data_IF_072923075783
#
_entry.id   IF_072923075783
#
_cell.length_a   1.000
_cell.length_b   1.000
_cell.length_c   1.000
_cell.angle_alpha   90.00
_cell.angle_beta   90.00
_cell.angle_gamma   90.00
#
_symmetry.space_group_name_H-M   'P 1'
#
loop_
_entity.id
_entity.type
_entity.pdbx_description
1 polymer ?
#
# COMPACT_ATOMS: atom_id res chain seq x y z
N UNK A 1 26.54 -9.73 -8.73
CA UNK A 1 26.44 -8.47 -8.01
C UNK A 1 27.15 -7.77 -8.14
N UNK A 2 28.58 -7.53 -8.99
CA UNK A 2 29.15 -6.57 -9.12
C UNK A 2 28.31 -5.33 -9.99
N UNK A 3 27.64 -5.40 -10.49
CA UNK A 3 26.39 -4.71 -11.50
C UNK A 3 25.47 -4.02 -10.48
N UNK A 4 24.92 -4.64 -9.71
CA UNK A 4 23.86 -4.38 -8.46
C UNK A 4 24.53 -3.04 -7.50
N UNK A 5 25.57 -3.18 -6.85
CA UNK A 5 26.80 -2.30 -6.47
C UNK A 5 27.20 -1.04 -7.02
N UNK A 6 27.58 -1.68 -8.38
CA UNK A 6 27.85 -0.44 -9.22
C UNK A 6 26.70 0.71 -9.42
N UNK A 7 25.24 0.40 -9.86
CA UNK A 7 24.08 1.27 -9.47
C UNK A 7 24.10 1.34 -8.23
N UNK A 8 23.98 1.11 -7.21
CA UNK A 8 23.75 1.55 -5.96
C UNK A 8 24.55 2.82 -5.52
N UNK A 9 25.68 2.87 -5.82
CA UNK A 9 26.73 3.99 -5.91
C UNK A 9 26.52 4.94 -6.97
N UNK A 10 25.94 4.69 -7.95
CA UNK A 10 25.70 5.61 -9.24
C UNK A 10 24.70 6.69 -8.12
N UNK A 11 23.23 5.87 -7.81
CA UNK A 11 22.46 6.63 -7.17
C UNK A 11 22.74 7.64 -5.82
N UNK A 12 23.97 6.88 -5.69
CA UNK A 12 24.16 7.04 -3.74
C UNK A 12 24.65 8.78 -3.96
N UNK A 13 25.53 8.47 -5.47
CA UNK A 13 26.12 9.85 -5.85
C UNK A 13 25.18 11.39 -5.81
N UNK A 14 23.78 10.97 -6.38
CA UNK A 14 22.98 12.13 -6.70
C UNK A 14 22.39 12.86 -5.02
N UNK A 15 22.85 11.83 -3.48
CA UNK A 15 22.34 12.76 -2.39
C UNK A 15 23.84 13.63 -2.52
N UNK A 16 23.21 14.62 -1.81
CA UNK A 16 24.77 15.68 -1.39
C UNK A 16 25.13 15.14 0.00
N UNK A 17 23.91 14.31 0.89
CA UNK A 17 24.56 13.80 2.35
C UNK A 17 23.61 12.50 2.49
N UNK A 18 24.96 11.56 2.29
CA UNK A 18 24.25 9.98 3.01
C UNK A 18 24.57 9.72 4.08
N UNK A 19 24.16 8.26 5.05
CA UNK A 19 24.19 7.67 5.87
C UNK A 19 23.89 6.67 5.71
N UNK A 20 25.01 5.53 5.93
CA UNK A 20 24.63 4.09 5.65
C UNK A 20 24.67 2.84 7.80
N UNK A 21 22.98 3.07 7.88
CA UNK A 21 23.12 2.29 8.73
C UNK A 21 22.90 0.94 9.13
N UNK A 22 23.45 -0.09 9.68
CA UNK A 22 23.24 -1.78 10.18
C UNK A 22 22.68 -1.49 10.99
N UNK A 23 20.72 -2.41 10.45
CA UNK A 23 20.00 -2.77 11.63
C UNK A 23 20.09 -4.39 11.68
N UNK A 24 19.37 -4.75 12.38
CA UNK A 24 18.96 -6.28 13.16
C UNK A 24 18.03 -6.44 12.14
N UNK A 25 17.87 -7.86 12.11
CA UNK A 25 17.04 -8.39 11.17
C UNK A 25 15.38 -8.24 11.91
N UNK A 26 15.27 -8.47 13.17
CA UNK A 26 14.30 -8.23 13.90
C UNK A 26 13.74 -7.06 13.80
N UNK A 27 14.72 -6.05 13.59
CA UNK A 27 13.95 -4.40 13.22
C UNK A 27 13.63 -3.80 12.17
N UNK A 28 14.04 -4.78 10.84
CA UNK A 28 13.65 -4.88 9.60
C UNK A 28 12.74 -5.42 8.78
N UNK A 29 11.54 -5.56 10.13
CA UNK A 29 10.43 -6.33 9.59
C UNK A 29 9.56 -6.73 8.27
N UNK A 30 9.46 -4.97 8.18
CA UNK A 30 8.78 -4.59 6.55
C UNK A 30 9.31 -5.09 5.52
N UNK A 31 11.07 -5.11 5.47
CA UNK A 31 11.95 -5.09 4.19
C UNK A 31 11.61 -6.44 4.15
N UNK A 32 11.83 -7.56 5.14
CA UNK A 32 11.85 -8.59 5.03
C UNK A 32 10.64 -9.74 4.84
N UNK A 33 9.53 -8.89 5.06
CA UNK A 33 7.94 -9.44 4.26
C UNK A 33 7.73 -9.42 3.28
N UNK A 34 8.36 -8.12 2.42
CA UNK A 34 8.26 -7.67 1.34
C UNK A 34 9.41 -8.66 0.29
N UNK A 35 10.30 -8.87 0.87
CA UNK A 35 11.37 -9.65 -0.03
C UNK A 35 10.56 -11.33 -0.29
N UNK A 36 10.39 -11.61 1.37
CA UNK A 36 9.75 -13.03 1.13
C UNK A 36 8.15 -12.88 0.36
N UNK A 37 7.46 -11.92 -0.21
CA UNK A 37 6.12 -11.55 -0.55
C UNK A 37 7.00 -11.84 -2.02
N UNK A 38 7.88 -10.81 -2.79
CA UNK A 38 8.34 -11.04 -4.09
C UNK A 38 8.76 -12.31 -4.59
N UNK A 39 10.29 -13.30 -3.01
CA UNK A 39 10.12 -14.50 -3.27
C UNK A 39 9.24 -15.25 -3.36
N UNK A 40 8.06 -15.26 -2.26
CA UNK A 40 6.85 -16.68 -2.71
C UNK A 40 6.53 -16.67 -4.12
N UNK A 41 5.97 -18.01 -3.83
CA UNK A 41 5.23 -18.88 -5.27
C UNK A 41 3.96 -19.19 -4.51
N UNK A 42 3.66 -18.96 -3.86
CA UNK A 42 2.21 -19.01 -2.92
C UNK A 42 1.48 -18.29 -4.47
N UNK A 43 0.65 -19.33 -5.21
CA UNK A 43 -0.44 -18.60 -6.25
C UNK A 43 -1.77 -18.54 -5.90
N UNK A 44 -2.21 -18.37 -4.28
CA UNK A 44 -3.33 -17.90 -3.63
C UNK A 44 -2.96 -16.61 -3.31
N UNK A 45 -1.85 -16.11 -3.16
CA UNK A 45 -1.10 -14.52 -2.70
C UNK A 45 -0.75 -14.00 -4.00
N UNK A 46 -0.22 -14.63 -4.87
CA UNK A 46 -0.49 -14.03 -6.43
C UNK A 46 -1.64 -13.49 -7.06
N UNK A 47 -2.52 -14.39 -6.74
CA UNK A 47 -3.91 -14.14 -7.33
C UNK A 47 -4.27 -12.89 -6.36
N UNK A 48 -4.51 -12.79 -5.24
CA UNK A 48 -4.89 -11.37 -4.43
C UNK A 48 -4.21 -10.30 -4.14
N UNK A 49 -2.82 -10.08 -5.02
CA UNK A 49 -1.83 -9.38 -4.91
C UNK A 49 -1.10 -9.38 -6.37
N UNK A 50 -1.69 -8.39 -7.41
CA UNK A 50 -0.90 -8.20 -8.38
C UNK A 50 0.44 -8.06 -7.86
N UNK A 51 1.16 -9.15 -8.59
CA UNK A 51 2.90 -8.81 -8.69
C UNK A 51 3.43 -8.45 -10.12
N UNK A 52 3.89 -7.62 -10.60
CA UNK A 52 3.91 -7.35 -11.67
C UNK A 52 5.53 -7.96 -12.19
N UNK A 53 5.61 -8.76 -12.95
CA UNK A 53 7.07 -9.69 -13.59
C UNK A 53 7.47 -9.62 -14.85
N UNK A 54 8.59 -8.54 -14.67
CA UNK A 54 9.30 -7.83 -15.72
C UNK A 54 9.74 -9.01 -16.69
N UNK A 55 9.55 -8.98 -18.38
CA UNK A 55 10.35 -9.99 -19.31
C UNK A 55 12.26 -9.77 -19.02
N UNK A 56 12.59 -8.25 -18.25
CA UNK A 56 13.69 -8.26 -18.83
C UNK A 56 14.07 -7.71 -17.62
N UNK A 57 15.74 -7.60 -16.90
CA UNK A 57 15.95 -6.96 -15.67
C UNK A 57 16.11 -5.48 -15.69
N UNK A 58 15.64 -5.12 -14.88
CA UNK A 58 16.03 -3.64 -15.43
C UNK A 58 16.66 -3.05 -14.56
N UNK A 59 18.30 -4.01 -14.23
CA UNK A 59 19.66 -3.74 -14.58
C UNK A 59 20.18 -2.44 -15.24
N UNK A 60 19.80 -3.16 -16.56
CA UNK A 60 20.54 -2.97 -17.81
C UNK A 60 19.90 -1.59 -18.09
N UNK A 61 18.61 -1.09 -17.85
CA UNK A 61 18.39 0.15 -18.23
C UNK A 61 18.41 1.40 -17.46
N UNK A 62 18.76 1.90 -17.62
CA UNK A 62 18.53 3.24 -16.85
C UNK A 62 17.79 3.44 -15.63
N UNK A 63 18.35 3.00 -14.52
CA UNK A 63 17.13 2.58 -13.87
C UNK A 63 17.12 4.08 -12.83
N UNK A 64 17.81 5.20 -13.27
CA UNK A 64 17.84 6.67 -12.96
C UNK A 64 16.14 7.23 -13.27
N UNK A 65 15.99 7.06 -14.61
CA UNK A 65 14.98 7.96 -15.36
C UNK A 65 13.59 7.49 -14.80
N UNK A 66 13.76 5.70 -14.75
CA UNK A 66 12.31 5.38 -14.34
C UNK A 66 12.27 5.01 -12.62
N UNK A 67 13.48 4.68 -11.92
CA UNK A 67 13.35 4.67 -10.28
C UNK A 67 12.77 6.19 -9.27
N UNK A 68 13.67 7.42 -10.12
CA UNK A 68 13.56 8.54 -9.56
C UNK A 68 12.06 9.66 -9.95
N UNK A 69 11.87 9.01 -10.78
CA UNK A 69 10.46 9.71 -11.25
C UNK A 69 9.47 9.47 -10.80
N UNK A 70 9.05 9.40 -9.30
CA UNK A 70 7.98 9.68 -9.13
C UNK A 70 6.84 10.61 -9.93
N UNK A 71 6.54 9.67 -10.99
CA UNK A 71 5.66 10.84 -12.06
C UNK A 71 4.65 11.41 -11.04
N UNK A 72 5.07 13.03 -11.07
CA UNK A 72 4.03 14.03 -10.52
C UNK A 72 2.39 13.88 -10.39
N UNK A 73 1.93 12.92 -11.68
CA UNK A 73 0.49 12.49 -11.60
C UNK A 73 0.27 11.72 -10.01
N UNK A 74 -0.76 12.47 -9.37
CA UNK A 74 -0.84 12.00 -7.72
C UNK A 74 -2.29 11.26 -8.37
N UNK A 75 -2.65 11.14 -9.28
CA UNK A 75 -3.53 10.26 -9.88
C UNK A 75 -4.04 8.95 -8.57
N UNK A 76 -3.31 8.08 -9.04
CA UNK A 76 -3.18 6.54 -7.91
C UNK A 76 -3.60 7.02 -6.70
N UNK A 77 -3.15 7.74 -6.21
CA UNK A 77 -2.93 7.86 -4.73
C UNK A 77 -4.36 8.76 -4.45
N UNK A 78 -4.42 9.91 -4.82
CA UNK A 78 -5.74 10.67 -4.95
C UNK A 78 -6.72 9.87 -5.41
N UNK A 79 -7.12 9.20 -6.11
CA UNK A 79 -8.40 7.93 -6.49
C UNK A 79 -8.38 7.23 -4.91
N UNK A 80 -6.69 6.30 -4.98
CA UNK A 80 -7.35 5.58 -3.44
C UNK A 80 -7.83 6.22 -2.24
N UNK A 81 -7.25 7.39 -2.07
CA UNK A 81 -7.76 7.97 -0.82
C UNK A 81 -9.19 8.86 -0.78
N UNK A 82 -9.56 9.21 -1.85
CA UNK A 82 -11.19 9.98 -2.29
C UNK A 82 -12.01 8.03 -2.05
N UNK A 83 -11.65 6.68 -2.49
CA UNK A 83 -12.16 5.67 -2.24
C UNK A 83 -12.29 5.03 -0.75
N UNK A 84 -11.04 5.68 -0.44
CA UNK A 84 -11.60 4.94 1.02
C UNK A 84 -12.03 6.06 2.12
N UNK A 85 -11.95 7.61 1.96
CA UNK A 85 -12.74 8.66 1.94
C UNK A 85 -14.38 8.02 2.01
N UNK A 86 -14.62 7.76 0.95
CA UNK A 86 -16.11 7.91 0.23
C UNK A 86 -16.61 6.38 0.81
N UNK A 87 -16.17 5.01 1.11
CA UNK A 87 -16.43 4.06 1.51
C UNK A 87 -16.56 4.40 3.16
N UNK A 88 -15.68 5.12 3.73
CA UNK A 88 -15.85 5.44 5.24
C UNK A 88 -17.35 6.74 5.74
N UNK A 89 -17.80 7.23 4.59
CA UNK A 89 -19.29 7.90 4.64
C UNK A 89 -19.83 7.01 4.17
N UNK A 90 -19.57 6.06 3.25
CA UNK A 90 -21.06 4.96 2.88
C UNK A 90 -21.11 4.28 4.10
N UNK A 91 -20.36 3.55 4.76
CA UNK A 91 -20.47 2.95 6.09
C UNK A 91 -21.47 3.37 7.04
N UNK A 92 -21.05 4.83 7.48
CA UNK A 92 -21.50 5.60 8.10
C UNK A 92 -22.82 5.77 8.10
N UNK A 93 -23.22 6.28 7.04
CA UNK A 93 -24.40 6.60 6.44
C UNK A 93 -25.67 4.65 6.69
N UNK A 94 -24.83 3.92 6.52
CA UNK A 94 -25.65 2.76 6.64
C UNK A 94 -26.08 2.27 7.98
N UNK A 95 -24.71 2.86 8.89
CA UNK A 95 -25.06 2.38 10.83
C UNK A 95 -25.71 3.29 11.02
N UNK A 96 -25.44 5.05 10.37
CA UNK A 96 -26.58 5.91 11.32
C UNK A 96 -27.92 5.60 10.88
N UNK A 97 -28.28 5.14 9.32
CA UNK A 97 -29.74 5.24 8.95
C UNK A 97 -30.43 3.24 9.76
N UNK A 98 -29.23 2.39 10.17
CA UNK A 98 -29.74 1.46 10.58
C UNK A 98 -30.75 2.22 12.37
N UNK A 99 -29.10 2.87 13.13
CA UNK A 99 -29.41 2.77 14.55
C UNK A 99 -30.82 4.11 14.54
N UNK A 100 -31.13 4.83 13.44
CA UNK A 100 -32.10 5.79 13.06
C UNK A 100 -33.83 4.98 13.32
N UNK A 101 -33.66 3.62 12.45
CA UNK A 101 -34.11 2.69 12.02
C UNK A 101 -34.75 1.75 13.80
N UNK A 102 -33.91 1.58 14.30
CA UNK A 102 -33.78 0.75 15.13
C UNK A 102 -34.71 1.72 16.77
N UNK A 103 -34.05 2.64 16.57
CA UNK A 103 -34.37 4.07 17.69
C UNK A 103 -35.98 4.35 17.57
N UNK A 104 -36.10 4.00 16.31
CA UNK A 104 -37.96 4.55 15.57
C UNK A 104 -39.05 3.39 16.27
N UNK A 105 -38.39 2.05 16.37
CA UNK A 105 -38.89 0.91 16.67
C UNK A 105 -38.91 0.29 17.75
N UNK A 106 -37.72 0.77 18.76
CA UNK A 106 -37.87 0.68 20.26
C UNK A 106 -38.88 1.78 20.46
N UNK A 107 -38.60 3.09 20.45
CA UNK A 107 -40.21 3.97 20.12
C UNK A 107 -41.43 3.37 20.16
N UNK A 108 -41.77 3.00 19.30
CA UNK A 108 -42.82 1.96 18.55
C UNK A 108 -43.24 1.22 19.69
N UNK A 109 -42.33 0.41 20.30
CA UNK A 109 -42.89 -0.56 21.25
C UNK A 109 -43.23 -0.15 22.55
N UNK A 110 -42.52 0.68 23.23
CA UNK A 110 -42.56 0.94 24.65
C UNK A 110 -44.17 1.83 24.15
N UNK A 111 -45.19 2.08 23.30
CA UNK A 111 -45.90 2.86 23.49
C UNK A 111 -47.08 2.46 23.08
N UNK A 112 -47.18 0.83 23.27
CA UNK A 112 -48.35 0.25 23.71
C UNK A 112 -47.85 -1.12 24.91
N UNK A 113 -48.54 -0.69 26.17
CA UNK A 113 -48.43 -1.56 26.97
C UNK A 113 -50.35 -2.60 26.52
N UNK A 114 -50.80 -3.76 26.62
CA UNK A 114 -51.78 -4.25 27.05
C UNK A 114 -51.25 -4.62 28.97
#
# INVERSE_FOLDING_TARGET
>A
MVAYLKNAKDLLSYFEVYELLQILRVENGYADALSKLASSKDSDLMKAIPVEKLSRPTIDESLLTTAMTISESPRWMKEIIAYLNDQGAAERQTENSEASQKGREVRATRQYPV
#
